data_IF_970525547156
#
_entry.id   IF_970525547156
#
_cell.length_a   1.000
_cell.length_b   1.000
_cell.length_c   1.000
_cell.angle_alpha   90.00
_cell.angle_beta   90.00
_cell.angle_gamma   90.00
#
_symmetry.space_group_name_H-M   'P 1'
#
loop_
_entity.id
_entity.type
_entity.pdbx_description
1 polymer ?
#
# COMPACT_ATOMS: atom_id res chain seq x y z
N UNK A 1 -8.30 9.32 14.02
CA UNK A 1 -7.12 8.75 14.85
C UNK A 1 -7.91 7.25 15.08
N UNK A 2 -6.97 6.61 14.70
CA UNK A 2 -7.79 5.31 15.70
C UNK A 2 -6.22 4.77 16.42
N UNK A 3 -6.22 4.14 17.68
CA UNK A 3 -4.95 4.03 18.09
C UNK A 3 -4.09 5.10 18.27
N UNK A 4 -4.14 6.02 18.19
CA UNK A 4 -2.94 7.55 18.03
C UNK A 4 -2.37 7.09 16.68
N UNK A 5 -3.08 6.01 15.71
CA UNK A 5 -1.98 5.88 14.32
C UNK A 5 -2.34 6.52 13.37
N UNK A 6 -1.87 6.98 12.24
CA UNK A 6 -2.30 7.80 11.13
C UNK A 6 -2.79 7.10 10.12
N UNK A 7 -4.24 6.68 10.25
CA UNK A 7 -4.37 6.09 8.87
C UNK A 7 -4.89 7.59 7.85
N UNK A 8 -4.76 6.54 6.62
CA UNK A 8 -5.20 7.63 5.82
C UNK A 8 -6.02 6.54 4.64
N UNK A 9 -6.53 7.34 3.87
CA UNK A 9 -7.25 6.64 2.42
C UNK A 9 -6.13 6.97 1.17
N UNK A 10 -5.99 5.54 0.75
CA UNK A 10 -5.26 6.40 -0.96
C UNK A 10 -5.94 5.43 -1.85
N UNK A 11 -5.54 6.13 -3.14
CA UNK A 11 -5.53 5.18 -4.40
C UNK A 11 -4.45 5.45 -4.89
N UNK A 12 -4.62 3.67 -5.84
CA UNK A 12 -3.75 3.16 -6.43
C UNK A 12 -4.29 2.80 -7.93
N UNK A 13 -3.10 3.11 -8.77
CA UNK A 13 -3.54 2.90 -10.44
C UNK A 13 -2.68 2.14 -10.94
N UNK A 14 -2.55 1.27 -11.79
CA UNK A 14 -2.18 0.55 -12.86
C UNK A 14 -3.39 0.02 -13.42
N UNK A 15 -2.52 0.49 -15.09
CA UNK A 15 -2.71 -0.17 -16.60
C UNK A 15 -4.63 0.34 -16.91
N UNK A 16 -4.39 1.49 -16.05
CA UNK A 16 -5.33 2.04 -16.25
C UNK A 16 -7.18 1.80 -15.67
N UNK A 17 -6.70 1.17 -14.77
CA UNK A 17 -7.49 0.87 -13.17
C UNK A 17 -7.13 1.38 -12.09
N UNK A 18 -7.85 1.56 -11.21
CA UNK A 18 -7.44 2.49 -10.09
C UNK A 18 -8.78 1.78 -8.78
N UNK A 19 -8.18 1.83 -7.37
CA UNK A 19 -8.90 1.13 -6.79
C UNK A 19 -8.81 2.09 -5.36
N UNK A 20 -9.69 2.15 -4.48
CA UNK A 20 -9.56 3.37 -3.38
C UNK A 20 -9.45 2.13 -1.83
N UNK A 21 -8.44 2.62 -1.37
CA UNK A 21 -8.03 1.87 -0.13
C UNK A 21 -7.86 2.45 0.83
N UNK A 22 -8.89 2.38 1.77
CA UNK A 22 -9.07 2.84 3.19
C UNK A 22 -8.12 2.03 3.89
N UNK A 23 -7.97 2.90 5.30
CA UNK A 23 -7.14 2.40 6.51
C UNK A 23 -6.16 1.80 6.82
N UNK A 24 -5.02 2.69 5.53
CA UNK A 24 -3.98 2.25 5.05
C UNK A 24 -2.92 3.28 6.19
N UNK A 25 -2.41 2.42 6.98
CA UNK A 25 -0.82 3.23 8.38
C UNK A 25 -0.41 4.04 7.26
N UNK A 26 -0.33 5.26 7.71
CA UNK A 26 1.28 5.66 7.60
C UNK A 26 2.43 5.62 8.18
N UNK A 27 2.43 4.57 7.82
CA UNK A 27 4.07 4.30 8.59
C UNK A 27 5.43 5.02 8.32
N UNK A 28 6.04 5.37 9.54
CA UNK A 28 7.61 6.31 9.32
C UNK A 28 8.94 4.64 9.24
N UNK A 29 8.49 4.06 9.92
CA UNK A 29 9.29 3.13 10.67
C UNK A 29 9.60 1.93 9.24
N UNK A 30 8.70 1.43 8.69
CA UNK A 30 8.90 0.82 7.49
C UNK A 30 10.09 1.52 6.25
N UNK A 31 10.88 0.80 5.57
CA UNK A 31 12.06 0.91 4.85
C UNK A 31 10.77 1.41 3.20
N UNK A 32 9.97 0.71 3.41
CA UNK A 32 8.99 0.61 1.59
C UNK A 32 7.72 0.84 2.36
N UNK A 33 7.08 0.70 0.85
CA UNK A 33 5.31 0.30 1.26
C UNK A 33 4.72 -0.98 1.21
N UNK A 34 4.33 -1.34 1.83
CA UNK A 34 3.73 -2.57 1.54
C UNK A 34 2.11 -2.57 1.10
N UNK A 35 1.32 -3.28 0.54
CA UNK A 35 0.02 -3.53 0.07
C UNK A 35 -0.47 -4.95 0.09
N UNK A 36 -1.55 -4.79 0.30
CA UNK A 36 -2.28 -6.07 0.39
C UNK A 36 -2.54 -6.97 -0.65
N UNK A 37 -1.79 -7.62 -1.41
CA UNK A 37 -2.02 -8.30 -2.49
C UNK A 37 -3.08 -8.21 -3.20
N UNK A 38 -4.24 -9.27 -2.57
CA UNK A 38 -5.53 -9.42 -2.41
C UNK A 38 -5.92 -8.44 -2.93
N UNK A 39 -5.99 -7.34 -2.34
CA UNK A 39 -7.14 -5.92 -2.72
C UNK A 39 -6.28 -5.66 -3.60
N UNK A 40 -5.06 -5.29 -4.51
CA UNK A 40 -4.79 -5.18 -5.76
C UNK A 40 -4.76 -6.36 -6.65
N UNK A 41 -5.20 -7.15 -6.41
CA UNK A 41 -5.17 -8.17 -7.64
C UNK A 41 -6.81 -8.19 -8.61
N UNK A 42 -7.91 -7.02 -7.66
CA UNK A 42 -9.27 -7.01 -8.58
C UNK A 42 -8.90 -5.40 -9.45
N UNK A 43 -7.65 -4.66 -9.54
CA UNK A 43 -7.44 -3.62 -10.58
C UNK A 43 -5.75 -4.76 -11.51
N UNK A 44 -6.01 -5.72 -11.31
CA UNK A 44 -4.76 -6.46 -12.28
C UNK A 44 -3.28 -6.42 -11.88
N UNK A 45 -3.14 -6.00 -10.69
CA UNK A 45 -1.72 -6.16 -10.24
C UNK A 45 -1.62 -7.73 -9.36
N UNK A 46 -0.90 -8.20 -9.97
CA UNK A 46 -0.80 -9.78 -9.63
C UNK A 46 0.67 -10.27 -10.04
N UNK A 47 1.20 -11.35 -9.23
CA UNK A 47 2.53 -11.55 -9.71
C UNK A 47 2.98 -12.28 -10.98
N UNK A 48 3.98 -11.77 -11.38
CA UNK A 48 4.43 -11.95 -12.82
C UNK A 48 5.91 -12.81 -12.69
N UNK A 49 5.89 -13.74 -13.87
CA UNK A 49 7.36 -14.58 -13.46
C UNK A 49 8.34 -13.63 -13.84
N UNK A 50 8.77 -12.71 -14.10
CA UNK A 50 9.63 -11.29 -14.07
C UNK A 50 9.48 -10.86 -12.74
N UNK A 51 8.89 -10.55 -11.89
CA UNK A 51 8.81 -10.11 -10.56
C UNK A 51 9.49 -10.77 -9.55
N UNK A 52 10.47 -9.46 -9.07
CA UNK A 52 10.91 -9.84 -7.76
C UNK A 52 10.54 -10.26 -6.73
N UNK A 53 10.97 -11.12 -5.85
CA UNK A 53 10.28 -11.82 -4.67
C UNK A 53 11.10 -11.14 -3.26
N UNK A 54 10.78 -11.34 -2.49
CA UNK A 54 11.44 -10.82 -1.29
C UNK A 54 11.15 -11.27 0.27
N UNK A 55 11.68 -11.43 1.14
CA UNK A 55 11.27 -11.58 2.50
C UNK A 55 11.28 -10.22 3.31
N UNK A 56 10.28 -9.61 3.79
CA UNK A 56 10.34 -8.76 4.64
C UNK A 56 9.70 -9.15 6.28
N UNK A 57 10.78 -8.68 7.13
CA UNK A 57 10.52 -8.58 8.93
C UNK A 57 10.53 -8.07 9.73
N UNK A 58 9.23 -8.27 10.45
CA UNK A 58 8.98 -7.00 11.48
C UNK A 58 8.64 -7.65 12.62
N UNK A 59 7.62 -7.15 13.79
CA UNK A 59 7.66 -7.40 14.92
C UNK A 59 6.43 -9.36 14.66
N UNK A 60 5.97 -9.02 14.07
CA UNK A 60 5.13 -10.46 13.56
C UNK A 60 5.44 -11.34 13.13
N UNK A 61 7.14 -11.63 12.33
CA UNK A 61 8.10 -12.42 11.50
C UNK A 61 8.29 -11.98 10.48
N UNK A 62 8.43 -13.10 9.46
CA UNK A 62 8.51 -12.76 7.93
C UNK A 62 7.65 -13.16 7.55
N UNK A 63 7.12 -12.39 6.17
CA UNK A 63 6.30 -12.68 4.86
C UNK A 63 7.18 -12.28 3.53
N UNK A 64 6.59 -12.99 2.54
CA UNK A 64 6.63 -13.68 1.32
C UNK A 64 6.22 -12.35 0.51
N UNK A 65 6.59 -11.56 -0.33
CA UNK A 65 6.43 -10.46 -0.98
C UNK A 65 6.94 -10.39 -2.33
N UNK A 66 5.89 -9.48 -3.17
CA UNK A 66 6.62 -9.19 -4.47
C UNK A 66 6.82 -7.77 -5.26
N UNK A 67 7.58 -7.44 -5.60
CA UNK A 67 7.80 -6.25 -5.79
C UNK A 67 6.85 -5.89 -7.28
N UNK A 68 6.25 -4.80 -7.29
CA UNK A 68 5.49 -3.77 -8.77
C UNK A 68 5.91 -3.09 -8.83
N UNK A 69 5.61 -2.69 -10.17
CA UNK A 69 5.83 -0.81 -10.62
C UNK A 69 4.29 -0.87 -10.77
N UNK A 70 4.19 0.52 -10.14
CA UNK A 70 2.40 0.63 -10.34
C UNK A 70 2.68 2.12 -10.67
N UNK A 71 1.61 2.66 -11.30
CA UNK A 71 1.71 3.54 -12.26
C UNK A 71 1.18 5.04 -11.37
N UNK A 72 0.60 5.28 -10.04
CA UNK A 72 1.19 6.01 -9.19
C UNK A 72 -0.27 5.23 -7.96
N UNK A 73 0.43 6.13 -6.74
CA UNK A 73 -0.10 6.06 -5.32
C UNK A 73 -0.84 7.66 -5.14
N UNK A 74 -1.71 7.71 -5.17
CA UNK A 74 -1.74 9.27 -4.60
C UNK A 74 -3.25 9.52 -3.04
N UNK A 75 -2.05 9.56 -1.96
CA UNK A 75 -3.02 10.08 -1.05
C UNK A 75 -3.60 11.35 -1.11
N UNK A 76 -5.02 10.74 -0.47
CA UNK A 76 -6.37 11.73 -0.01
C UNK A 76 -5.77 13.11 0.70
N UNK A 77 -5.46 14.33 -0.32
CA UNK A 77 -5.27 15.47 0.62
C UNK A 77 -6.34 16.13 1.69
N UNK A 78 -5.58 15.98 3.00
CA UNK A 78 -6.51 15.99 4.23
C UNK A 78 -6.09 17.62 4.29
N UNK A 79 -6.92 18.68 3.57
CA UNK A 79 -6.81 19.65 4.45
C UNK A 79 -6.65 19.63 5.72
N UNK A 80 -6.37 19.37 6.25
CA UNK A 80 -6.47 19.83 7.83
C UNK A 80 -6.54 21.73 8.07
N UNK A 81 -8.12 21.88 8.10
CA UNK A 81 -8.86 23.22 8.54
C UNK A 81 -8.00 23.44 10.35
N UNK A 82 -6.74 23.98 10.46
CA UNK A 82 -6.88 24.40 11.48
C UNK A 82 -7.83 25.37 12.52
N UNK A 83 -8.36 24.50 13.65
CA UNK A 83 -9.66 25.10 14.04
C UNK A 83 -8.55 26.20 15.15
#
# INVERSE_FOLDING_TARGET
>A
MRYNLPFIKIKVGCHNLSIDIPNILLDTGSATTILNADILYSIGVKPEANDTTAQIVGIGGEESVYHKIIDFIQLENKLSKRS
#
